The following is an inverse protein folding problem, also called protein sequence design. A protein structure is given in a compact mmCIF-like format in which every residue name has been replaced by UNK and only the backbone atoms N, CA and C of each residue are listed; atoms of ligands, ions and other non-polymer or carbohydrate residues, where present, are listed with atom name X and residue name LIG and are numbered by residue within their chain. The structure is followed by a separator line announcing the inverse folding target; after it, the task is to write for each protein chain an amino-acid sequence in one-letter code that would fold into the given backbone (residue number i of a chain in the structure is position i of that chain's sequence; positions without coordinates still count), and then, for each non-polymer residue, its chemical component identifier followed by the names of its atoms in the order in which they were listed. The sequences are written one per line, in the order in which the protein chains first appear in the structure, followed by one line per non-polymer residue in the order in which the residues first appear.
data_IF_413444611068
#
_entry.id   IF_413444611068
#
_cell.length_a   1.000
_cell.length_b   1.000
_cell.length_c   1.000
_cell.angle_alpha   90.00
_cell.angle_beta   90.00
_cell.angle_gamma   90.00
#
_symmetry.space_group_name_H-M   'P 1'
#
loop_
_entity.id
_entity.type
_entity.pdbx_description
1 polymer ?
#
# COMPACT_ATOMS: atom_id res chain seq x y z
N UNK A 1 10.86 -22.22 27.71
CA UNK A 1 11.42 -21.45 27.94
C UNK A 1 10.42 -20.52 26.93
N UNK A 2 9.24 -19.95 27.46
CA UNK A 2 8.60 -19.15 26.89
C UNK A 2 8.73 -17.89 27.12
N UNK A 3 10.01 -17.46 26.24
CA UNK A 3 10.61 -15.87 26.52
C UNK A 3 9.48 -14.88 25.65
N UNK A 4 8.32 -14.52 26.10
CA UNK A 4 7.08 -13.96 25.49
C UNK A 4 7.56 -12.57 26.14
N UNK A 5 8.49 -12.16 24.95
CA UNK A 5 8.45 -11.07 24.84
C UNK A 5 6.72 -10.24 24.35
N UNK A 6 6.32 -9.76 24.54
CA UNK A 6 4.73 -9.41 24.19
C UNK A 6 5.10 -9.29 22.92
N UNK A 7 4.16 -9.86 21.33
CA UNK A 7 4.68 -8.52 20.36
C UNK A 7 4.43 -7.52 20.11
N UNK A 8 4.51 -6.64 21.20
CA UNK A 8 3.84 -5.10 21.18
C UNK A 8 4.57 -4.07 20.23
N UNK A 9 5.50 -4.43 20.33
CA UNK A 9 6.66 -3.53 19.06
C UNK A 9 6.39 -3.87 17.77
N UNK A 10 6.24 -5.22 17.32
CA UNK A 10 6.02 -5.77 15.59
C UNK A 10 4.26 -4.61 15.73
N UNK A 11 3.53 -4.91 16.83
CA UNK A 11 1.69 -4.66 16.52
C UNK A 11 2.18 -3.38 16.36
N UNK A 12 2.62 -2.75 16.91
CA UNK A 12 2.73 -0.95 16.91
C UNK A 12 3.73 -0.63 15.87
N UNK A 13 4.80 -1.39 15.59
CA UNK A 13 5.18 -0.84 14.39
C UNK A 13 4.54 -1.02 12.89
N UNK A 14 4.05 -2.25 12.88
CA UNK A 14 2.68 -2.05 11.99
C UNK A 14 1.67 -1.76 11.90
N UNK A 15 0.71 -1.19 13.08
CA UNK A 15 0.14 0.09 13.12
C UNK A 15 0.57 1.11 12.78
N UNK A 16 1.39 1.77 12.71
CA UNK A 16 2.45 3.09 12.60
C UNK A 16 2.97 2.48 10.81
N UNK A 17 2.80 1.82 10.48
CA UNK A 17 3.47 1.32 9.15
C UNK A 17 2.47 1.47 8.17
N UNK A 18 0.96 0.96 8.92
CA UNK A 18 0.11 1.50 8.42
C UNK A 18 -0.54 2.42 7.89
N UNK A 19 -0.57 3.59 9.56
CA UNK A 19 -0.93 4.67 9.43
C UNK A 19 -0.04 5.64 8.58
N UNK A 20 0.88 5.33 8.03
CA UNK A 20 1.87 5.80 7.23
C UNK A 20 1.32 5.81 5.62
N UNK A 21 1.04 4.57 5.29
CA UNK A 21 0.66 4.13 4.13
C UNK A 21 -0.85 4.87 4.10
N UNK A 22 -1.20 4.50 4.62
CA UNK A 22 -2.63 6.05 4.63
C UNK A 22 -2.49 7.09 4.24
N UNK A 23 -1.36 7.54 5.39
CA UNK A 23 -1.55 9.09 4.90
C UNK A 23 -1.08 9.19 3.37
N UNK A 24 0.07 8.92 3.17
CA UNK A 24 0.93 8.95 1.94
C UNK A 24 -0.38 8.77 0.72
N UNK A 25 -0.76 7.48 0.64
CA UNK A 25 -2.02 7.10 -0.58
C UNK A 25 -3.08 8.30 -0.14
N UNK A 26 -3.34 8.42 0.63
CA UNK A 26 -4.87 9.27 0.58
C UNK A 26 -4.63 10.53 -0.25
N UNK A 27 -3.03 11.37 0.46
CA UNK A 27 -2.51 12.57 -0.16
C UNK A 27 -2.07 12.19 -2.04
N UNK A 28 -1.67 11.39 -1.84
CA UNK A 28 -1.93 11.03 -3.51
C UNK A 28 -3.30 11.12 -4.60
N UNK A 29 -3.99 10.22 -3.14
CA UNK A 29 -5.72 10.06 -4.40
C UNK A 29 -6.08 11.55 -4.36
N UNK A 30 -6.10 12.23 -3.11
CA UNK A 30 -6.36 13.52 -2.88
C UNK A 30 -6.20 13.93 -4.57
N UNK A 31 -5.04 14.39 -4.49
CA UNK A 31 -4.16 15.16 -5.49
C UNK A 31 -4.26 14.84 -7.24
N UNK A 32 -4.61 13.48 -7.28
CA UNK A 32 -4.62 12.90 -8.42
C UNK A 32 -5.66 12.61 -9.27
N UNK A 33 -6.51 12.27 -8.05
CA UNK A 33 -8.21 11.78 -8.49
C UNK A 33 -9.06 13.25 -8.15
N UNK A 34 -8.33 14.15 -7.42
CA UNK A 34 -9.84 15.25 -7.08
C UNK A 34 -10.74 15.11 -6.04
N UNK A 35 -10.63 13.56 -4.94
CA UNK A 35 -11.44 13.35 -4.02
C UNK A 35 -11.53 14.44 -3.39
N UNK A 36 -12.57 14.38 -2.45
CA UNK A 36 -12.69 15.03 -1.32
C UNK A 36 -11.68 14.68 -0.14
N UNK A 37 -11.03 15.57 0.75
CA UNK A 37 -10.22 15.10 1.92
C UNK A 37 -10.38 13.93 2.99
N UNK A 38 -11.91 14.49 3.42
CA UNK A 38 -12.08 12.97 3.81
C UNK A 38 -12.92 12.08 3.06
N UNK A 39 -12.92 11.33 1.90
CA UNK A 39 -12.81 10.87 0.83
C UNK A 39 -12.31 10.03 0.39
N UNK A 40 -11.00 10.73 0.45
CA UNK A 40 -9.87 10.16 0.32
C UNK A 40 -9.25 9.01 1.09
N UNK A 41 -9.05 10.06 2.54
CA UNK A 41 -8.46 9.02 3.65
C UNK A 41 -9.39 7.82 4.15
N UNK A 42 -10.82 7.75 4.27
CA UNK A 42 -11.78 6.89 4.12
C UNK A 42 -11.72 5.63 3.00
N UNK A 43 -11.77 5.88 2.34
CA UNK A 43 -11.55 4.77 0.89
C UNK A 43 -9.68 3.78 1.00
N UNK A 44 -9.04 4.95 1.10
CA UNK A 44 -7.70 4.79 1.43
C UNK A 44 -7.43 3.58 2.72
N UNK A 45 -8.17 4.20 3.66
CA UNK A 45 -8.06 3.66 5.19
C UNK A 45 -9.27 1.96 4.99
N UNK A 46 -9.84 1.86 4.63
CA UNK A 46 -10.93 0.56 4.05
C UNK A 46 -9.89 -0.46 3.41
N UNK A 47 -9.18 0.28 2.32
CA UNK A 47 -8.12 -0.51 0.92
C UNK A 47 -7.19 -1.04 1.79
N UNK A 48 -6.47 -0.20 2.39
CA UNK A 48 -4.88 -0.56 3.49
C UNK A 48 -6.04 -1.82 4.40
N UNK A 49 -6.73 -1.19 5.17
CA UNK A 49 -7.33 -2.38 5.96
C UNK A 49 -7.56 -3.21 5.59
N UNK A 50 -8.27 -3.96 4.61
CA UNK A 50 -8.71 -4.56 3.86
C UNK A 50 -7.59 -5.56 3.45
N UNK A 51 -6.54 -5.27 2.55
CA UNK A 51 -5.31 -5.47 1.88
C UNK A 51 -4.64 -6.22 3.64
N UNK A 52 -4.41 -5.69 4.25
CA UNK A 52 -3.43 -6.03 5.58
C UNK A 52 -4.24 -7.36 6.37
N UNK A 53 -5.62 -7.25 6.90
CA UNK A 53 -6.47 -8.39 6.84
C UNK A 53 -6.38 -9.65 6.23
N UNK A 54 -6.53 -9.38 4.79
CA UNK A 54 -6.46 -10.30 3.23
C UNK A 54 -5.20 -11.57 4.22
N UNK A 55 -3.76 -10.26 3.61
CA UNK A 55 -2.51 -10.79 3.55
C UNK A 55 -2.39 -11.77 5.03
N UNK A 56 -2.79 -11.07 6.24
CA UNK A 56 -2.68 -11.56 7.43
C UNK A 56 -3.68 -13.40 7.33
N UNK A 57 -4.80 -12.71 6.91
CA UNK A 57 -5.39 -14.51 6.45
C UNK A 57 -5.09 -15.44 5.20
N UNK A 58 -4.33 -14.75 4.43
CA UNK A 58 -3.49 -15.27 3.30
C UNK A 58 -2.04 -16.22 3.79
N UNK A 59 -1.61 -15.30 4.71
CA UNK A 59 -0.44 -15.57 5.69
C UNK A 59 -0.72 -16.81 6.32
N UNK A 60 -1.46 -16.77 7.14
CA UNK A 60 -1.56 -17.83 8.52
C UNK A 60 -2.59 -19.14 7.67
N UNK A 61 -3.00 -19.17 6.22
CA UNK A 61 -3.36 -20.22 5.27
C UNK A 61 -2.15 -20.76 5.05
N UNK A 62 -1.32 -20.06 4.30
CA UNK A 62 0.14 -20.77 4.00
C UNK A 62 1.01 -20.89 4.71
N UNK A 63 1.36 -20.62 6.18
CA UNK A 63 1.94 -21.34 7.03
C UNK A 63 1.40 -22.70 7.44
N UNK A 64 0.28 -22.83 6.94
CA UNK A 64 -0.07 -24.37 7.77
C UNK A 64 0.23 -25.08 6.44
N UNK A 65 0.57 -24.50 5.19
CA UNK A 65 0.74 -25.63 4.11
C UNK A 65 2.38 -25.57 3.85
N UNK A 66 3.10 -24.37 4.64
CA UNK A 66 4.39 -24.09 4.01
C UNK A 66 4.99 -25.63 4.46
N UNK A 67 6.27 -26.18 3.86
CA UNK A 67 7.03 -27.39 3.92
C UNK A 67 8.25 -27.11 4.89
N UNK A 68 9.04 -28.15 5.54
CA UNK A 68 9.44 -27.67 6.42
C UNK A 68 10.81 -27.58 5.79
N UNK A 69 11.50 -27.84 4.66
CA UNK A 69 13.03 -27.63 3.68
C UNK A 69 12.63 -26.21 3.73
N UNK A 70 11.70 -25.46 3.52
CA UNK A 70 11.67 -23.68 2.97
C UNK A 70 11.44 -22.84 4.72
N UNK A 71 11.30 -23.61 5.15
CA UNK A 71 11.18 -22.64 6.86
C UNK A 71 12.92 -23.14 6.86
N UNK A 72 13.50 -23.82 6.93
CA UNK A 72 15.00 -24.46 7.38
C UNK A 72 16.04 -23.65 6.29
N UNK A 73 15.76 -23.37 4.98
CA UNK A 73 16.12 -22.06 4.26
C UNK A 73 16.19 -20.94 3.92
N UNK A 74 14.70 -20.22 4.67
CA UNK A 74 14.52 -19.69 6.01
C UNK A 74 15.35 -18.92 6.80
N UNK A 75 15.43 -19.89 7.63
CA UNK A 75 15.95 -19.51 8.72
C UNK A 75 17.76 -19.48 8.63
N UNK A 76 17.95 -20.56 7.74
CA UNK A 76 19.73 -20.44 7.31
C UNK A 76 19.95 -19.24 6.57
N UNK A 77 19.48 -18.97 5.53
CA UNK A 77 19.36 -17.31 4.93
C UNK A 77 19.57 -16.34 6.25
N UNK A 78 18.47 -16.26 7.31
CA UNK A 78 18.57 -15.08 7.97
C UNK A 78 19.41 -15.33 9.22
N UNK A 79 20.03 -16.46 9.42
CA UNK A 79 20.67 -16.26 10.32
C UNK A 79 22.62 -16.35 10.12
N UNK A 80 22.76 -16.99 8.72
CA UNK A 80 24.01 -17.40 8.21
C UNK A 80 24.93 -16.44 7.25
N UNK A 81 23.88 -15.84 6.37
CA UNK A 81 24.16 -14.58 5.71
C UNK A 81 24.32 -15.21 4.28
N UNK A 82 24.20 -16.57 3.79
CA UNK A 82 24.79 -17.48 2.42
C UNK A 82 24.08 -17.97 1.60
N UNK A 83 24.09 -17.68 0.66
CA UNK A 83 23.60 -17.95 -0.92
C UNK A 83 23.29 -16.76 -2.17
N UNK A 84 23.89 -16.62 -2.74
CA UNK A 84 23.22 -15.74 -3.89
C UNK A 84 21.76 -16.16 -4.64
N UNK A 85 21.72 -17.42 -4.82
CA UNK A 85 20.25 -17.89 -5.19
C UNK A 85 18.65 -17.92 -4.72
N UNK A 86 18.57 -17.12 -3.47
CA UNK A 86 17.71 -17.40 -2.33
C UNK A 86 17.11 -15.45 -3.23
N UNK A 87 17.89 -14.71 -3.73
CA UNK A 87 17.34 -13.45 -3.74
C UNK A 87 16.51 -13.46 -4.86
N UNK A 88 17.03 -14.02 -5.69
CA UNK A 88 16.40 -13.86 -7.09
C UNK A 88 14.41 -14.42 -6.43
N UNK A 89 14.15 -15.65 -6.06
CA UNK A 89 12.94 -16.59 -5.77
C UNK A 89 12.24 -15.53 -4.55
N UNK A 90 12.72 -14.91 -3.59
CA UNK A 90 12.66 -13.64 -3.05
C UNK A 90 12.02 -12.75 -3.15
N UNK A 91 13.22 -12.00 -4.19
CA UNK A 91 12.64 -11.08 -4.71
C UNK A 91 11.18 -11.00 -5.92
N UNK A 92 10.92 -11.79 -6.79
CA UNK A 92 10.21 -12.72 -7.36
C UNK A 92 8.97 -12.47 -6.47
N UNK A 93 8.93 -12.89 -5.03
CA UNK A 93 7.81 -13.09 -4.27
C UNK A 93 7.30 -12.19 -3.70
N UNK A 94 7.99 -10.69 -3.35
CA UNK A 94 8.36 -9.58 -3.01
C UNK A 94 7.27 -8.74 -4.23
N UNK A 95 7.71 -8.69 -5.84
CA UNK A 95 6.84 -8.40 -6.52
C UNK A 95 5.64 -8.74 -6.90
N UNK A 96 5.04 -10.07 -6.89
CA UNK A 96 4.06 -10.40 -7.24
C UNK A 96 3.21 -10.23 -5.84
N UNK A 97 4.02 -10.13 -4.59
CA UNK A 97 2.75 -9.37 -3.80
C UNK A 97 2.43 -8.12 -3.71
N UNK A 98 3.43 -7.20 -3.95
CA UNK A 98 3.68 -5.70 -4.60
C UNK A 98 1.83 -5.96 -5.81
N UNK A 99 2.52 -6.62 -6.50
CA UNK A 99 1.24 -6.39 -7.76
C UNK A 99 -0.13 -7.07 -7.49
N UNK A 100 -0.34 -7.63 -6.72
CA UNK A 100 -1.45 -8.62 -6.38
C UNK A 100 -1.91 -7.20 -4.86
N UNK A 101 -1.29 -6.87 -4.19
CA UNK A 101 -1.67 -5.42 -3.45
C UNK A 101 -2.62 -4.42 -4.43
N UNK A 102 -1.29 -3.90 -5.29
CA UNK A 102 -1.36 -3.05 -6.13
C UNK A 102 -2.99 -3.00 -6.52
N UNK A 103 -3.50 -4.60 -7.49
CA UNK A 103 -4.23 -4.89 -8.31
C UNK A 103 -5.65 -5.32 -7.15
N UNK A 104 -5.49 -5.60 -6.23
CA UNK A 104 -6.58 -5.13 -5.34
C UNK A 104 -6.84 -4.34 -4.81
N UNK A 105 -5.97 -3.31 -4.53
CA UNK A 105 -6.38 -1.90 -4.15
C UNK A 105 -6.80 -1.00 -5.51
N UNK A 106 -6.69 -1.84 -6.66
CA UNK A 106 -7.49 -0.95 -7.80
C UNK A 106 -8.72 -0.93 -7.46
N UNK A 107 -9.11 -2.56 -7.74
CA UNK A 107 -10.54 -2.81 -7.69
C UNK A 107 -11.53 -2.20 -6.02
N UNK A 108 -10.66 -2.92 -5.42
CA UNK A 108 -11.13 -2.33 -4.37
C UNK A 108 -11.90 -0.76 -4.24
N UNK A 109 -11.17 0.47 -4.90
CA UNK A 109 -11.28 1.76 -5.26
C UNK A 109 -12.60 1.65 -6.30
N UNK A 110 -12.53 1.16 -7.73
CA UNK A 110 -13.42 1.23 -8.22
C UNK A 110 -14.92 0.78 -7.80
N UNK A 111 -14.78 -0.46 -6.95
CA UNK A 111 -16.30 -1.20 -6.34
C UNK A 111 -16.39 0.13 -5.43
N UNK A 112 -15.54 0.49 -4.31
CA UNK A 112 -15.96 1.78 -3.66
C UNK A 112 -16.49 3.21 -4.11
N UNK A 113 -15.89 3.24 -5.28
CA UNK A 113 -16.63 4.76 -5.81
C UNK A 113 -17.94 4.07 -6.44
N UNK A 114 -18.21 2.83 -6.83
CA UNK A 114 -19.41 2.52 -7.87
C UNK A 114 -20.31 2.43 -6.75
N UNK A 115 -20.67 2.12 -5.22
CA UNK A 115 -20.94 1.67 -4.28
C UNK A 115 -21.35 2.83 -3.32
N UNK A 116 -20.38 3.95 -3.42
CA UNK A 116 -20.98 5.71 -2.90
C UNK A 116 -21.61 6.36 -4.13
N UNK A 117 -21.68 6.00 -5.29
CA UNK A 117 -22.44 6.60 -6.30
C UNK A 117 -23.55 5.94 -6.63
N UNK A 118 -24.04 4.99 -6.59
CA UNK A 118 -24.92 3.93 -6.56
C UNK A 118 -25.64 3.52 -7.99
N UNK A 119 -25.33 3.67 -8.75
CA UNK A 119 -26.05 3.33 -10.30
C UNK A 119 -25.96 4.39 -11.16
N UNK A 120 -25.54 5.79 -10.72
CA UNK A 120 -25.63 6.57 -11.57
C UNK A 120 -24.36 6.94 -11.74
N UNK A 121 -24.14 6.44 -13.08
CA UNK A 121 -22.92 6.93 -14.13
C UNK A 121 -22.51 8.29 -13.93
N UNK A 122 -21.55 8.98 -13.07
CA UNK A 122 -21.70 9.95 -12.63
C UNK A 122 -21.15 10.70 -14.08
N UNK A 123 -21.54 11.37 -14.75
CA UNK A 123 -21.48 12.36 -15.95
C UNK A 123 -20.08 12.92 -15.06
N UNK A 124 -19.04 12.98 -16.29
CA UNK A 124 -17.81 13.72 -16.49
C UNK A 124 -17.82 14.97 -15.49
N UNK A 125 -17.09 15.33 -14.97
CA UNK A 125 -17.65 17.04 -14.22
C UNK A 125 -16.95 17.60 -14.93
N UNK A 126 -18.72 18.30 -15.77
CA UNK A 126 -18.70 19.28 -16.65
C UNK A 126 -18.65 20.68 -15.55
N UNK A 127 -17.64 21.42 -15.25
CA UNK A 127 -17.64 22.60 -14.36
C UNK A 127 -18.21 23.79 -15.11
N UNK A 128 -19.50 24.00 -14.66
CA UNK A 128 -19.87 25.14 -15.15
C UNK A 128 -19.66 25.97 -13.79
N UNK A 129 -18.86 26.75 -13.92
CA UNK A 129 -18.45 27.92 -13.25
C UNK A 129 -18.67 29.40 -13.82
N UNK A 130 -19.04 30.23 -12.91
CA UNK A 130 -19.54 31.48 -13.32
C UNK A 130 -17.85 32.40 -14.30
N UNK A 131 -18.14 33.12 -15.62
CA UNK A 131 -17.27 33.26 -15.98
C UNK A 131 -16.45 34.23 -15.22
N UNK A 132 -15.25 34.44 -14.57
CA UNK A 132 -14.45 35.23 -13.77
C UNK A 132 -13.19 35.16 -14.95
N UNK A 133 -12.49 36.91 -14.69
CA UNK A 133 -11.79 37.26 -15.48
C UNK A 133 -10.43 37.10 -15.12
N UNK A 134 -9.56 36.50 -14.28
CA UNK A 134 -8.75 36.38 -13.29
C UNK A 134 -8.01 35.25 -13.73
N UNK A 135 -7.75 34.93 -14.93
CA UNK A 135 -6.49 33.42 -15.68
C UNK A 135 -5.38 34.17 -15.11
N UNK A 136 -5.56 33.36 -13.41
CA UNK A 136 -3.74 32.52 -13.47
C UNK A 136 -3.26 31.46 -14.10
N UNK A 137 -2.07 31.64 -14.13
CA UNK A 137 -1.52 30.40 -15.12
C UNK A 137 -1.98 28.91 -14.44
N UNK A 138 -2.50 28.27 -14.48
CA UNK A 138 -2.88 26.99 -14.30
C UNK A 138 -1.47 26.23 -14.19
N UNK A 139 -0.88 26.15 -13.05
CA UNK A 139 0.75 25.00 -13.13
C UNK A 139 -0.25 23.45 -13.23
N UNK A 140 0.84 23.07 -14.43
CA UNK A 140 0.23 22.21 -15.28
C UNK A 140 0.51 20.65 -13.90
N UNK A 141 0.11 20.87 -12.63
CA UNK A 141 0.42 19.88 -11.96
C UNK A 141 0.17 18.42 -12.45
N UNK A 142 1.02 17.67 -12.64
CA UNK A 142 0.82 16.25 -12.71
C UNK A 142 -0.70 15.00 -12.64
N UNK A 143 -1.35 15.38 -14.18
CA UNK A 143 -2.59 15.12 -14.19
C UNK A 143 -2.14 13.12 -14.69
N UNK A 144 -2.69 12.55 -13.74
CA UNK A 144 -2.73 11.73 -13.89
C UNK A 144 -4.56 11.25 -14.42
N UNK A 145 -4.95 11.34 -15.16
CA UNK A 145 -6.21 11.28 -15.60
C UNK A 145 -7.08 10.03 -15.19
N UNK A 146 -6.05 8.95 -14.70
CA UNK A 146 -6.76 7.48 -14.83
C UNK A 146 -6.81 6.98 -13.37
N UNK A 147 -7.86 6.30 -13.15
CA UNK A 147 -7.57 5.81 -11.46
C UNK A 147 -6.33 4.67 -11.58
N UNK A 148 -6.02 4.04 -12.46
CA UNK A 148 -4.81 3.46 -12.55
C UNK A 148 -3.27 4.27 -11.93
N UNK A 149 -3.19 5.03 -12.88
CA UNK A 149 -1.46 5.66 -12.44
C UNK A 149 -1.82 6.31 -11.23
N UNK A 150 -3.17 7.00 -10.97
CA UNK A 150 -3.25 7.27 -9.45
C UNK A 150 -2.74 6.41 -8.07
N UNK A 151 -3.49 5.26 -8.45
CA UNK A 151 -3.57 4.17 -7.28
C UNK A 151 -1.87 3.54 -7.38
N UNK A 152 -1.40 3.11 -9.01
CA UNK A 152 -0.12 2.61 -8.97
C UNK A 152 1.20 3.55 -8.07
N UNK A 153 1.08 5.12 -8.77
CA UNK A 153 1.95 6.15 -8.24
C UNK A 153 1.82 6.16 -6.74
N UNK A 154 0.40 6.05 -6.03
CA UNK A 154 0.21 6.01 -4.22
C UNK A 154 1.00 5.32 -3.45
N UNK A 155 0.19 3.91 -4.49
CA UNK A 155 1.03 2.36 -3.99
C UNK A 155 2.97 2.26 -3.81
N UNK A 156 3.03 2.84 -4.93
CA UNK A 156 4.58 2.62 -5.52
C UNK A 156 5.56 3.42 -4.35
N UNK A 157 4.98 4.95 -4.38
CA UNK A 157 5.36 6.30 -3.49
C UNK A 157 5.74 5.57 -1.76
N UNK A 158 4.18 4.94 -1.49
CA UNK A 158 4.00 4.51 -0.05
C UNK A 158 5.03 3.27 -0.10
N UNK A 159 4.86 2.12 -0.48
CA UNK A 159 5.90 1.49 -0.65
C UNK A 159 7.46 1.94 -0.80
N UNK A 160 7.64 2.69 -1.38
CA UNK A 160 9.14 3.08 -1.26
C UNK A 160 9.55 3.62 -0.01
N UNK A 161 8.13 4.64 0.40
CA UNK A 161 8.89 5.33 1.79
C UNK A 161 8.81 4.28 2.88
N UNK A 162 7.88 3.29 2.74
CA UNK A 162 8.03 2.25 3.94
C UNK A 162 9.30 1.29 3.77
N UNK A 163 9.84 0.97 2.94
CA UNK A 163 11.44 0.55 3.11
C UNK A 163 12.07 1.10 3.35
N UNK A 164 12.47 2.90 3.05
CA UNK A 164 13.42 3.64 3.36
C UNK A 164 13.22 3.77 5.02
N UNK A 165 11.92 3.77 5.76
CA UNK A 165 11.65 3.69 7.22
C UNK A 165 11.93 2.36 7.47
N UNK A 166 12.07 1.16 7.25
CA UNK A 166 12.44 -0.11 7.74
C UNK A 166 13.84 -0.23 7.26
N UNK A 167 14.81 0.25 6.10
CA UNK A 167 16.00 0.54 6.20
C UNK A 167 16.64 1.16 7.42
N UNK A 168 16.06 2.28 7.78
CA UNK A 168 16.63 3.05 8.49
C UNK A 168 16.60 2.34 9.90
N UNK A 169 15.63 1.20 10.08
CA UNK A 169 15.68 0.92 11.73
C UNK A 169 16.14 -0.42 11.67
N UNK A 170 16.60 -0.82 10.17
CA UNK A 170 17.87 -2.09 9.77
C UNK A 170 19.38 -1.46 10.62
N UNK A 171 19.48 -0.20 9.89
CA UNK A 171 20.65 0.26 10.17
C UNK A 171 20.78 0.40 12.00
N UNK A 172 20.05 1.00 12.08
CA UNK A 172 19.98 1.52 13.84
C UNK A 172 20.14 0.11 14.82
N UNK A 173 19.52 -0.89 13.95
CA UNK A 173 19.56 -2.13 15.16
C UNK A 173 20.91 -3.02 14.99
N UNK A 174 21.33 -2.63 13.74
CA UNK A 174 23.12 -3.03 14.15
C UNK A 174 24.03 -2.44 14.37
N UNK A 175 23.79 -1.41 14.51
CA UNK A 175 24.68 -0.39 15.09
C UNK A 175 24.49 -0.58 17.18
#
# INVERSE_FOLDING_TARGET
MIASVFPFRTILAQVLILFLAIAIEAWFLQKLLKLGPRTSVEYTAILNLACTFVGWLVFFGMESILPKDLREKLIGYMILGGGQDIYAPLTLIAVLILAVTFLAKWQGLELLATVATGTKKTAKPQFVGPPSLTRRPVKKTFQVTTQFGAVLIAHTVSNAVILIVLFLQSVNENL
#
